data_IF_098795307848
#
_entry.id   IF_098795307848
#
_cell.length_a   1.000
_cell.length_b   1.000
_cell.length_c   1.000
_cell.angle_alpha   90.00
_cell.angle_beta   90.00
_cell.angle_gamma   90.00
#
_symmetry.space_group_name_H-M   'P 1'
#
loop_
_entity.id
_entity.type
_entity.pdbx_description
1 polymer ?
#
# COMPACT_ATOMS: atom_id res chain seq x y z
N UNK A 1 -3.02 19.29 12.93
CA UNK A 1 -3.28 18.20 11.56
C UNK A 1 -3.38 16.89 12.38
N UNK A 2 -4.54 16.15 12.27
CA UNK A 2 -3.85 14.88 12.61
C UNK A 2 -3.03 13.90 12.03
N UNK A 3 -1.87 13.30 12.87
CA UNK A 3 -1.16 12.29 12.00
C UNK A 3 -0.89 11.12 12.76
N UNK A 4 -0.92 10.00 12.46
CA UNK A 4 -0.56 8.46 12.89
C UNK A 4 0.47 7.86 12.47
N UNK A 5 1.15 7.12 13.09
CA UNK A 5 2.17 6.24 12.57
C UNK A 5 1.89 5.12 12.71
N UNK A 6 1.76 4.48 11.62
CA UNK A 6 1.67 2.74 11.84
C UNK A 6 2.40 2.10 10.63
N UNK A 7 2.46 0.38 11.29
CA UNK A 7 3.48 -0.45 11.08
C UNK A 7 2.92 -0.83 9.55
N UNK A 8 3.93 -0.17 8.77
CA UNK A 8 3.13 -0.50 6.91
C UNK A 8 4.30 -0.23 5.97
N UNK A 9 4.44 -0.45 5.29
CA UNK A 9 5.51 -0.02 4.49
C UNK A 9 4.03 0.83 3.28
N UNK A 10 4.80 1.54 2.14
CA UNK A 10 4.45 2.05 1.21
C UNK A 10 5.34 2.64 0.09
N UNK A 11 4.65 2.36 -1.10
CA UNK A 11 5.26 1.98 -2.03
C UNK A 11 4.24 3.50 -2.96
N UNK A 12 4.97 3.81 -4.25
CA UNK A 12 3.98 5.20 -5.24
C UNK A 12 3.90 3.93 -6.53
N UNK A 13 2.87 3.82 -7.18
CA UNK A 13 2.87 3.62 -8.61
C UNK A 13 2.74 5.03 -9.55
N UNK A 14 3.68 5.41 -10.28
CA UNK A 14 3.13 7.03 -10.69
C UNK A 14 2.61 7.84 -9.36
N UNK A 15 1.32 8.32 -9.34
CA UNK A 15 0.95 9.14 -8.35
C UNK A 15 0.24 8.51 -7.79
N UNK A 16 0.22 7.27 -7.84
CA UNK A 16 -0.74 6.35 -7.07
C UNK A 16 0.07 5.88 -5.67
N UNK A 17 -0.30 6.24 -4.63
CA UNK A 17 0.08 5.48 -3.03
C UNK A 17 -0.71 3.97 -3.34
N UNK A 18 0.16 3.11 -2.83
CA UNK A 18 -0.30 1.85 -2.28
C UNK A 18 0.56 1.98 -0.81
N UNK A 19 -0.44 1.47 -0.22
CA UNK A 19 -0.40 0.80 1.53
C UNK A 19 -0.34 -0.33 1.54
N UNK A 20 0.94 -1.11 2.04
CA UNK A 20 1.61 -2.93 2.36
C UNK A 20 0.92 -2.87 3.56
N UNK A 21 -0.12 -3.44 4.22
CA UNK A 21 -0.46 -3.91 5.54
C UNK A 21 -0.03 -5.49 5.73
N UNK A 22 -0.33 -5.77 6.91
CA UNK A 22 0.30 -6.90 7.47
C UNK A 22 1.01 -7.14 9.01
N UNK A 23 0.81 -8.13 9.46
CA UNK A 23 2.55 -8.66 10.30
C UNK A 23 3.41 -8.66 10.00
N UNK A 24 4.53 -8.19 11.16
CA UNK A 24 5.77 -8.86 10.66
C UNK A 24 6.42 -10.24 10.41
N UNK A 25 7.14 -10.14 8.84
CA UNK A 25 7.34 -11.49 8.28
C UNK A 25 6.07 -11.84 6.89
N UNK A 26 5.15 -11.19 7.08
CA UNK A 26 4.15 -10.69 5.76
C UNK A 26 4.64 -10.53 4.75
N UNK A 27 5.69 -10.06 4.68
CA UNK A 27 5.91 -9.71 3.09
C UNK A 27 5.88 -8.46 2.91
N UNK A 28 6.15 -7.37 3.64
CA UNK A 28 5.81 -6.23 3.31
C UNK A 28 6.86 -5.12 2.24
N UNK A 29 8.15 -5.50 2.73
CA UNK A 29 9.57 -4.96 2.67
C UNK A 29 9.66 -5.95 1.66
N UNK A 30 9.67 -7.11 1.36
CA UNK A 30 10.13 -7.80 0.43
C UNK A 30 9.07 -7.16 -1.27
N UNK A 31 7.59 -7.64 -0.87
CA UNK A 31 6.72 -6.78 -1.75
C UNK A 31 7.11 -5.58 -2.52
N UNK A 32 7.34 -4.80 -1.02
CA UNK A 32 8.05 -3.35 -2.04
C UNK A 32 8.79 -3.09 -2.99
N UNK A 33 10.12 -4.08 -2.52
CA UNK A 33 10.84 -3.80 -3.45
C UNK A 33 10.98 -4.59 -5.16
N UNK A 34 10.09 -5.66 -4.97
CA UNK A 34 9.58 -6.44 -5.84
C UNK A 34 9.05 -5.30 -6.74
N UNK A 35 7.98 -4.23 -6.63
CA UNK A 35 7.48 -2.87 -6.85
C UNK A 35 8.01 -2.05 -7.48
N UNK A 36 9.18 -2.00 -6.74
CA UNK A 36 10.14 -0.69 -6.70
C UNK A 36 10.98 -1.63 -8.37
N UNK A 37 11.75 -2.46 -8.28
CA UNK A 37 12.02 -3.19 -9.20
C UNK A 37 11.73 -2.98 -10.71
N UNK A 38 10.19 -2.75 -10.47
CA UNK A 38 9.38 -2.88 -11.54
C UNK A 38 8.75 -1.56 -11.96
N UNK A 39 9.82 -0.13 -11.28
CA UNK A 39 9.12 0.82 -11.21
C UNK A 39 8.23 2.01 -10.44
N UNK A 40 7.85 1.33 -9.48
CA UNK A 40 7.42 1.62 -8.36
C UNK A 40 8.58 2.79 -7.52
N UNK A 41 7.88 3.72 -6.80
CA UNK A 41 9.09 4.86 -5.75
C UNK A 41 8.81 4.00 -4.64
N UNK A 42 9.82 4.16 -4.06
CA UNK A 42 9.63 4.04 -2.63
C UNK A 42 9.07 5.02 -1.70
N UNK A 43 8.14 4.94 -1.24
CA UNK A 43 7.53 6.16 -0.06
C UNK A 43 8.10 5.57 1.46
N UNK A 44 7.29 4.74 2.29
CA UNK A 44 8.06 4.09 3.60
C UNK A 44 8.22 2.46 3.51
N UNK A 45 9.22 2.52 4.58
CA UNK A 45 9.22 0.91 4.82
C UNK A 45 9.49 0.83 5.98
N UNK A 46 8.43 -0.37 6.52
CA UNK A 46 8.33 -0.94 8.43
C UNK A 46 7.31 0.35 8.81
N UNK A 47 7.44 1.57 8.53
CA UNK A 47 6.98 2.86 9.69
C UNK A 47 5.96 3.65 8.39
N UNK A 48 5.07 4.22 8.59
CA UNK A 48 4.67 5.17 7.62
C UNK A 48 3.06 6.08 8.20
N UNK A 49 4.06 7.19 8.38
CA UNK A 49 2.87 8.48 8.77
C UNK A 49 1.81 8.55 7.74
N UNK A 50 0.50 8.36 8.28
CA UNK A 50 -0.40 8.88 7.36
C UNK A 50 -1.20 10.53 7.99
N UNK A 51 -2.05 10.73 7.14
CA UNK A 51 -2.28 11.98 7.37
C UNK A 51 -3.79 12.53 6.85
N UNK A 52 -4.93 12.75 6.66
CA UNK A 52 -5.72 13.65 6.16
C UNK A 52 -5.82 14.76 5.88
N UNK A 53 -5.53 15.20 4.03
CA UNK A 53 -5.79 16.54 3.69
C UNK A 53 -6.72 16.84 2.97
N UNK A 54 -7.86 17.20 2.94
CA UNK A 54 -9.20 17.81 2.22
C UNK A 54 -9.67 16.45 2.05
N UNK A 55 -9.92 15.57 3.30
CA UNK A 55 -10.65 14.50 3.05
C UNK A 55 -10.31 13.28 2.40
N UNK A 56 -8.79 13.59 2.11
CA UNK A 56 -7.73 12.31 1.06
C UNK A 56 -6.83 11.42 1.94
N UNK A 57 -6.70 10.44 2.04
CA UNK A 57 -5.43 10.31 2.91
C UNK A 57 -4.04 9.90 1.95
N UNK A 58 -2.97 10.25 2.72
CA UNK A 58 -1.76 10.41 2.19
C UNK A 58 -0.87 9.65 3.21
N UNK A 59 0.18 9.53 2.84
CA UNK A 59 1.19 8.96 3.42
C UNK A 59 2.79 9.54 3.20
N UNK A 60 3.84 8.59 4.03
CA UNK A 60 4.87 9.79 4.24
C UNK A 60 5.96 8.76 4.87
N UNK A 61 7.30 8.93 4.65
CA UNK A 61 8.08 8.11 5.84
C UNK A 61 8.54 9.23 7.15
N UNK A 62 8.61 8.73 8.25
CA UNK A 62 8.97 9.19 9.27
C UNK A 62 10.49 9.39 8.76
N UNK A 63 10.96 11.20 9.08
CA UNK A 63 11.89 11.22 9.14
C UNK A 63 13.65 10.62 8.80
N UNK A 64 13.53 10.07 10.16
CA UNK A 64 14.62 8.94 10.42
C UNK A 64 15.09 7.59 9.32
N UNK A 65 14.18 7.23 8.45
CA UNK A 65 13.72 6.20 8.06
C UNK A 65 13.59 6.94 6.16
N UNK A 66 13.44 7.76 6.25
CA UNK A 66 13.43 8.26 4.90
C UNK A 66 14.29 7.32 3.65
N UNK A 67 13.46 6.97 2.80
CA UNK A 67 14.49 6.29 1.54
C UNK A 67 15.33 5.20 1.98
N UNK A 68 15.53 4.66 3.13
CA UNK A 68 15.70 3.20 3.37
C UNK A 68 15.03 2.10 3.01
N UNK A 69 15.59 1.20 3.00
CA UNK A 69 14.24 -0.70 2.56
C UNK A 69 15.69 -1.29 3.54
N UNK A 70 15.48 -2.58 4.31
CA UNK A 70 15.98 -3.43 4.81
C UNK A 70 15.77 -4.21 3.57
N UNK A 71 16.46 -5.07 3.10
CA UNK A 71 16.78 -6.20 2.34
C UNK A 71 17.39 -7.14 2.61
N UNK A 72 16.73 -8.05 2.64
CA UNK A 72 17.62 -9.16 3.36
C UNK A 72 18.65 -10.22 2.79
N UNK A 73 19.62 -9.80 3.16
CA UNK A 73 20.86 -10.75 2.31
C UNK A 73 22.01 -9.31 1.92
N UNK A 74 21.28 -8.02 2.41
CA UNK A 74 22.10 -6.95 1.78
C UNK A 74 22.22 -5.98 2.86
N UNK A 75 21.17 -5.94 3.25
CA UNK A 75 21.12 -4.62 4.60
C UNK A 75 20.48 -3.53 4.54
N UNK A 76 20.95 -2.84 4.72
CA UNK A 76 20.11 -1.49 5.03
C UNK A 76 20.59 -0.56 3.07
N UNK A 77 19.09 -0.47 2.34
CA UNK A 77 19.89 -0.24 1.47
C UNK A 77 19.17 1.68 1.15
N UNK A 78 19.81 2.78 0.37
CA UNK A 78 19.03 3.84 0.30
C UNK A 78 18.23 3.74 -0.78
N UNK A 79 17.12 4.28 -1.23
CA UNK A 79 16.47 4.53 -2.57
C UNK A 79 16.10 5.70 -2.71
N UNK A 80 15.79 6.44 -4.16
CA UNK A 80 15.13 7.58 -4.41
C UNK A 80 13.60 7.36 -3.55
N UNK A 81 13.22 8.23 -3.39
CA UNK A 81 11.66 7.96 -2.67
C UNK A 81 10.95 9.34 -3.34
N UNK A 82 9.18 9.04 -3.37
CA UNK A 82 8.42 10.37 -3.17
C UNK A 82 8.44 10.47 -1.58
N UNK A 83 8.39 11.80 -1.42
CA UNK A 83 8.12 12.78 -0.08
C UNK A 83 6.57 12.24 0.87
N UNK A 84 5.99 12.12 -0.58
CA UNK A 84 4.43 11.96 0.03
C UNK A 84 3.53 11.63 -1.08
N UNK A 85 2.83 10.74 -0.36
CA UNK A 85 1.45 10.24 -1.76
C UNK A 85 0.18 10.29 -1.19
N UNK A 86 -0.46 10.28 -2.39
CA UNK A 86 -2.01 9.86 -1.87
C UNK A 86 -2.11 8.56 -1.79
N UNK A 87 -2.86 7.57 -0.62
CA UNK A 87 -3.37 6.38 -0.87
C UNK A 87 -4.56 6.30 -1.63
N UNK A 88 -4.40 5.23 -2.42
CA UNK A 88 -5.30 4.88 -3.70
C UNK A 88 -5.71 3.34 -3.29
N UNK A 89 -5.06 2.89 -2.70
CA UNK A 89 -5.44 1.45 -2.65
C UNK A 89 -4.17 0.96 -1.37
N UNK A 90 -5.09 -0.19 -0.25
CA UNK A 90 -4.90 -0.71 1.01
C UNK A 90 -4.75 -2.02 0.50
N UNK A 91 -3.65 -2.47 0.97
CA UNK A 91 -2.90 -4.42 0.62
C UNK A 91 -3.41 -4.96 1.92
N UNK A 92 -4.02 -5.92 2.17
CA UNK A 92 -3.52 -6.53 4.11
C UNK A 92 -3.14 -8.25 2.67
N UNK A 93 -1.81 -7.99 3.45
CA UNK A 93 -0.69 -9.04 3.55
C UNK A 93 -1.21 -10.14 4.28
N UNK A 94 -1.41 -11.74 4.01
CA UNK A 94 -1.43 -12.50 5.06
C UNK A 94 -2.08 -13.80 3.99
N UNK A 95 -2.59 -14.99 4.36
CA UNK A 95 -3.61 -15.87 3.68
C UNK A 95 -4.63 -14.73 2.89
N UNK A 96 -4.31 -15.09 1.42
CA UNK A 96 -5.69 -14.68 0.53
C UNK A 96 -6.50 -14.74 0.90
N UNK A 97 -7.72 -13.98 0.74
CA UNK A 97 -9.48 -14.29 1.14
C UNK A 97 -10.02 -15.11 0.11
N UNK A 98 -11.25 -14.95 -0.24
CA UNK A 98 -12.12 -15.34 -1.13
C UNK A 98 -11.41 -15.35 -2.56
N UNK A 99 -11.84 -16.33 -3.62
CA UNK A 99 -11.65 -16.00 -5.08
C UNK A 99 -12.00 -14.92 -5.49
N UNK A 100 -13.19 -14.77 -5.44
CA UNK A 100 -14.00 -13.42 -5.73
C UNK A 100 -14.60 -12.35 -4.38
N UNK A 101 -13.73 -11.56 -4.02
CA UNK A 101 -13.51 -11.26 -3.07
C UNK A 101 -14.85 -10.12 -2.94
N UNK A 102 -15.87 -9.63 -1.94
CA UNK A 102 -16.25 -8.44 -1.77
C UNK A 102 -15.74 -7.48 -1.58
N UNK A 103 -16.67 -6.49 -1.89
CA UNK A 103 -15.98 -4.69 -2.20
C UNK A 103 -15.55 -4.72 -0.52
N UNK A 104 -14.25 -3.97 -0.04
CA UNK A 104 -13.71 -3.64 1.34
C UNK A 104 -13.32 -2.47 1.28
N UNK A 105 -12.99 -1.49 1.77
CA UNK A 105 -12.49 -0.50 2.17
C UNK A 105 -11.80 0.00 3.74
N UNK A 106 -10.21 0.71 3.04
CA UNK A 106 -9.52 0.63 4.24
C UNK A 106 -10.13 1.61 5.44
N UNK A 107 -10.06 1.11 6.42
CA UNK A 107 -10.19 2.64 7.21
C UNK A 107 -8.87 2.22 8.35
N UNK A 108 -8.58 3.74 8.42
CA UNK A 108 -7.07 4.13 9.05
C UNK A 108 -7.68 4.36 10.66
N UNK A 109 -6.78 3.99 11.40
CA UNK A 109 -6.88 4.03 12.70
C UNK A 109 -7.47 5.61 13.17
N UNK A 110 -8.09 5.59 14.15
CA UNK A 110 -9.06 6.86 14.98
C UNK A 110 -7.14 7.42 15.19
N UNK A 111 -7.18 9.17 15.05
CA UNK A 111 -8.52 9.82 14.69
C UNK A 111 -8.77 10.34 13.20
N UNK A 112 -8.18 9.65 12.77
CA UNK A 112 -8.14 9.61 10.67
C UNK A 112 -9.91 9.01 10.53
N UNK A 113 -10.19 10.07 9.57
CA UNK A 113 -11.42 9.76 9.38
C UNK A 113 -11.54 10.51 7.51
N UNK A 114 -10.87 10.30 6.76
CA UNK A 114 -10.81 10.50 5.30
C UNK A 114 -12.40 10.51 4.64
N UNK A 115 -13.08 11.21 3.93
CA UNK A 115 -14.10 11.09 3.20
C UNK A 115 -14.24 10.09 2.08
N UNK A 116 -12.79 10.35 1.50
CA UNK A 116 -12.96 9.45 0.60
C UNK A 116 -12.68 8.25 0.75
N UNK A 117 -12.95 6.72 -0.21
CA UNK A 117 -13.26 5.91 0.32
C UNK A 117 -11.74 5.45 -0.36
N UNK A 118 -10.60 4.18 0.10
CA UNK A 118 -9.56 3.57 -0.15
C UNK A 118 -10.05 1.75 -0.51
N UNK A 119 -10.01 1.77 -1.47
CA UNK A 119 -10.25 -0.04 -1.70
C UNK A 119 -9.47 -0.95 -0.44
N UNK A 120 -9.41 -2.00 -0.21
CA UNK A 120 -8.78 -2.70 0.53
C UNK A 120 -8.87 -3.82 -0.44
N UNK A 121 -7.78 -5.18 -0.57
CA UNK A 121 -7.63 -5.72 -1.09
C UNK A 121 -6.93 -6.92 0.08
N UNK A 122 -7.29 -8.25 0.06
CA UNK A 122 -6.16 -9.29 0.18
C UNK A 122 -5.19 -9.96 -0.11
N UNK A 123 -3.83 -10.30 -0.46
CA UNK A 123 -3.09 -10.37 -1.33
C UNK A 123 -1.92 -11.81 -0.22
N UNK A 124 -1.52 -12.79 -0.56
CA UNK A 124 -0.24 -13.25 -0.25
C UNK A 124 0.52 -12.90 -1.06
N UNK A 125 1.83 -12.48 -0.29
CA UNK A 125 3.17 -11.74 -0.98
C UNK A 125 3.80 -12.54 -1.45
N UNK A 126 3.61 -13.64 -1.47
CA UNK A 126 4.67 -14.70 -1.47
C UNK A 126 4.23 -15.50 -3.21
N UNK A 127 3.29 -14.99 -3.92
CA UNK A 127 2.98 -15.49 -5.16
C UNK A 127 3.99 -14.41 -6.04
N UNK A 128 4.30 -15.44 -7.19
CA UNK A 128 5.25 -14.30 -8.08
C UNK A 128 4.43 -13.19 -9.00
N UNK A 129 2.88 -13.79 -8.93
CA UNK A 129 2.12 -12.84 -9.41
C UNK A 129 1.22 -11.28 -8.57
N UNK A 130 1.95 -11.21 -7.50
CA UNK A 130 1.04 -10.45 -6.69
C UNK A 130 1.61 -9.04 -7.07
N UNK A 131 2.72 -8.50 -7.46
CA UNK A 131 2.90 -7.24 -8.10
C UNK A 131 1.94 -7.13 -9.18
N UNK A 132 1.90 -7.79 -9.96
CA UNK A 132 1.19 -8.03 -10.85
C UNK A 132 -0.26 -7.47 -11.08
N UNK A 133 -0.52 -8.36 -9.74
CA UNK A 133 -2.14 -8.01 -8.88
C UNK A 133 -2.61 -6.75 -8.84
N UNK A 134 -1.69 -6.24 -7.89
CA UNK A 134 -1.69 -5.33 -7.44
C UNK A 134 -1.86 -4.11 -8.40
N UNK A 135 -1.05 -3.86 -9.74
CA UNK A 135 -1.08 -3.32 -10.73
C UNK A 135 -2.97 -3.01 -11.38
N UNK A 136 -2.85 -4.50 -11.65
CA UNK A 136 -4.34 -4.89 -12.03
C UNK A 136 -5.46 -4.41 -11.43
N UNK A 137 -5.13 -4.46 -9.70
CA UNK A 137 -6.03 -3.67 -9.17
C UNK A 137 -6.43 -2.49 -9.35
N UNK A 138 -5.05 -1.74 -9.28
CA UNK A 138 -5.50 -0.41 -9.80
C UNK A 138 -6.07 0.57 -10.50
N UNK A 139 -5.95 -0.73 -12.01
CA UNK A 139 -6.21 -0.13 -13.27
C UNK A 139 -8.11 -0.68 -12.80
N UNK A 140 -8.21 -1.73 -12.53
CA UNK A 140 -9.10 -2.05 -12.51
C UNK A 140 -10.26 -1.05 -11.49
N UNK A 141 -9.68 -0.79 -10.17
CA UNK A 141 -10.38 0.35 -9.74
C UNK A 141 -10.60 1.57 -10.08
N UNK A 142 -10.01 2.42 -11.12
CA UNK A 142 -9.63 3.64 -11.50
C UNK A 142 -10.24 3.52 -13.04
N UNK A 143 -10.55 2.49 -13.43
CA UNK A 143 -11.07 2.13 -14.76
C UNK A 143 -12.46 1.51 -14.74
N UNK A 144 -12.92 1.29 -13.65
CA UNK A 144 -14.06 0.43 -13.31
C UNK A 144 -14.64 -1.23 -14.11
N UNK A 145 -13.23 -1.78 -14.02
CA UNK A 145 -13.42 -3.02 -15.10
C UNK A 145 -13.64 -4.12 -14.11
N UNK A 146 -14.02 -3.97 -12.94
CA UNK A 146 -14.47 -5.50 -12.70
C UNK A 146 -15.64 -6.04 -13.38
N UNK A 147 -16.25 -7.38 -13.26
CA UNK A 147 -17.31 -7.66 -14.11
C UNK A 147 -18.09 -8.49 -12.98
N UNK A 148 -17.38 -9.52 -12.51
CA UNK A 148 -17.90 -10.74 -11.07
C UNK A 148 -17.64 -10.31 -9.57
N UNK A 149 -17.17 -9.61 -9.68
CA UNK A 149 -16.09 -9.37 -8.28
C UNK A 149 -16.51 -7.81 -7.86
N UNK A 150 -16.57 -7.54 -6.55
CA UNK A 150 -16.83 -5.86 -6.13
C UNK A 150 -18.13 -5.39 -5.80
N UNK A 151 -19.00 -6.03 -6.38
CA UNK A 151 -20.23 -5.81 -7.04
C UNK A 151 -20.55 -4.71 -6.18
N UNK A 152 -20.57 -3.35 -6.81
CA UNK A 152 -21.01 -2.37 -6.17
C UNK A 152 -23.04 -2.29 -6.32
N UNK A 153 -23.32 -2.51 -5.08
CA UNK A 153 -24.51 -2.30 -4.74
C UNK A 153 -25.43 -0.80 -4.52
#
# INVERSE_FOLDING_TARGET
>A
MAEINIHASCVAIGKRGVLLLGKSGAGKSDLALRLIDEGAVLVADDRTILSVEKGALFARAPASIKGLLEIRGLGIVKFRTRAKVRIVLAVQLGREGARLPSLHFYRPPAPLQPSGKVPEIRLDARFASTPARIRAALAAFSRALFRDTFITK
#
